data_IF_605984593685
#
_entry.id   IF_605984593685
#
_cell.length_a   1.000
_cell.length_b   1.000
_cell.length_c   1.000
_cell.angle_alpha   90.00
_cell.angle_beta   90.00
_cell.angle_gamma   90.00
#
_symmetry.space_group_name_H-M   'P 1'
#
loop_
_entity.id
_entity.type
_entity.pdbx_description
1 polymer ?
#
# COMPACT_ATOMS: atom_id res chain seq x y z
N UNK A 1 68.78 -41.17 15.76
CA UNK A 1 66.90 -40.52 15.64
C UNK A 1 66.13 -41.91 16.11
N UNK A 2 65.90 -41.91 17.73
CA UNK A 2 65.39 -43.26 18.43
C UNK A 2 63.82 -43.01 18.04
N UNK A 3 63.78 -44.68 17.17
CA UNK A 3 62.18 -44.98 17.02
C UNK A 3 61.43 -45.05 17.99
N UNK A 4 61.25 -44.71 19.24
CA UNK A 4 60.51 -43.97 20.41
C UNK A 4 59.69 -42.99 20.14
N UNK A 5 60.32 -41.82 19.43
CA UNK A 5 60.05 -40.89 19.18
C UNK A 5 59.26 -40.16 18.12
N UNK A 6 59.50 -41.63 17.32
CA UNK A 6 58.56 -41.35 15.84
C UNK A 6 57.31 -41.95 16.24
N UNK A 7 57.36 -43.12 17.23
CA UNK A 7 56.02 -43.67 17.20
C UNK A 7 54.96 -42.41 18.03
N UNK A 8 55.63 -41.94 19.22
CA UNK A 8 54.79 -40.89 20.07
C UNK A 8 54.43 -39.61 19.09
N UNK A 9 55.05 -39.14 18.25
CA UNK A 9 54.58 -38.32 17.14
C UNK A 9 53.52 -38.57 16.44
N UNK A 10 53.45 -39.96 16.09
CA UNK A 10 52.43 -40.55 15.08
C UNK A 10 51.24 -41.26 15.73
N UNK A 11 51.16 -41.41 17.14
CA UNK A 11 50.14 -41.85 18.08
C UNK A 11 49.49 -40.40 18.41
N UNK A 12 50.02 -39.23 18.94
CA UNK A 12 49.30 -37.94 18.43
C UNK A 12 48.61 -37.51 17.40
N UNK A 13 49.62 -37.68 16.42
CA UNK A 13 48.84 -37.12 15.20
C UNK A 13 47.64 -37.72 14.79
N UNK A 14 47.36 -39.45 14.88
CA UNK A 14 46.29 -40.12 14.95
C UNK A 14 45.35 -39.77 15.91
N UNK A 15 45.54 -39.16 17.36
CA UNK A 15 44.75 -38.86 18.27
C UNK A 15 44.15 -37.79 17.93
N UNK A 16 44.72 -37.12 17.40
CA UNK A 16 44.43 -35.54 16.60
C UNK A 16 43.49 -35.59 15.61
N UNK A 17 43.80 -36.35 15.05
CA UNK A 17 42.47 -36.81 13.54
C UNK A 17 41.84 -37.20 14.16
N UNK A 18 41.88 -38.65 15.14
CA UNK A 18 40.54 -39.32 15.64
C UNK A 18 39.41 -37.96 16.22
N UNK A 19 39.92 -37.16 17.17
CA UNK A 19 39.15 -35.96 17.70
C UNK A 19 38.67 -35.03 16.83
N UNK A 20 39.57 -34.74 15.83
CA UNK A 20 38.86 -33.87 14.84
C UNK A 20 37.35 -34.65 14.24
N UNK A 21 37.80 -35.35 13.19
CA UNK A 21 36.54 -36.07 12.52
C UNK A 21 35.22 -37.06 13.74
N UNK A 22 36.02 -37.19 15.10
CA UNK A 22 34.40 -37.60 15.64
C UNK A 22 33.77 -36.16 16.01
N UNK A 23 34.86 -34.77 16.37
CA UNK A 23 34.09 -33.56 16.58
C UNK A 23 33.33 -32.77 15.37
N UNK A 24 33.74 -33.56 14.14
CA UNK A 24 32.85 -33.21 13.04
C UNK A 24 31.59 -34.10 12.99
N UNK A 25 31.66 -35.11 13.22
CA UNK A 25 30.42 -35.84 12.92
C UNK A 25 29.11 -35.65 14.42
N UNK A 26 29.85 -35.29 15.03
CA UNK A 26 28.93 -34.61 16.12
C UNK A 26 28.20 -33.11 15.91
N UNK A 27 29.03 -32.37 15.53
CA UNK A 27 28.35 -31.05 14.98
C UNK A 27 27.65 -30.83 13.48
N UNK A 28 27.58 -31.95 12.77
CA UNK A 28 26.67 -32.39 11.80
C UNK A 28 25.60 -32.75 12.19
N UNK A 29 25.42 -33.87 12.95
CA UNK A 29 24.25 -34.68 13.61
C UNK A 29 23.56 -33.37 13.98
N UNK A 30 23.76 -32.39 15.19
CA UNK A 30 23.84 -31.47 15.76
C UNK A 30 23.12 -30.56 14.99
N UNK A 31 23.45 -29.94 13.89
CA UNK A 31 23.16 -29.31 12.87
C UNK A 31 21.84 -29.76 11.89
N UNK A 32 22.00 -30.87 11.79
CA UNK A 32 20.76 -31.37 11.18
C UNK A 32 19.38 -31.86 11.87
N UNK A 33 19.65 -32.46 13.33
CA UNK A 33 18.72 -31.88 14.30
C UNK A 33 17.88 -30.60 14.83
N UNK A 34 18.87 -29.45 14.89
CA UNK A 34 18.30 -28.08 14.25
C UNK A 34 17.98 -27.70 13.40
N UNK A 35 18.12 -28.62 11.93
CA UNK A 35 17.38 -28.56 10.94
C UNK A 35 15.93 -28.92 10.89
N UNK A 36 16.02 -30.38 12.23
CA UNK A 36 14.38 -31.13 11.81
C UNK A 36 13.76 -29.88 12.68
N UNK A 37 13.84 -29.46 14.26
CA UNK A 37 13.33 -28.28 14.89
C UNK A 37 13.14 -27.57 14.39
N UNK A 38 13.55 -26.47 13.31
CA UNK A 38 13.14 -25.65 12.67
C UNK A 38 11.99 -26.08 11.04
N UNK A 39 12.33 -27.39 10.80
CA UNK A 39 11.14 -27.68 9.78
C UNK A 39 9.91 -28.02 10.65
N UNK A 40 9.69 -28.46 12.13
CA UNK A 40 8.73 -28.42 12.83
C UNK A 40 7.95 -27.55 13.09
N UNK A 41 9.00 -26.27 12.94
CA UNK A 41 8.03 -24.47 13.48
C UNK A 41 8.39 -24.71 14.30
N UNK A 42 9.23 -24.65 15.39
CA UNK A 42 9.72 -24.63 16.91
C UNK A 42 11.16 -23.39 16.66
N UNK A 43 11.03 -22.15 16.17
CA UNK A 43 11.72 -21.49 15.81
C UNK A 43 12.35 -20.90 16.90
N UNK A 44 12.12 -20.73 18.05
CA UNK A 44 13.11 -20.78 19.17
C UNK A 44 13.76 -21.64 19.95
N UNK A 45 13.58 -22.98 19.91
CA UNK A 45 14.18 -23.95 20.35
C UNK A 45 15.25 -24.09 18.56
N UNK A 46 14.59 -23.71 17.53
CA UNK A 46 15.86 -24.29 16.77
C UNK A 46 16.85 -22.65 16.74
N UNK A 47 16.58 -21.85 16.91
CA UNK A 47 17.83 -20.44 17.03
C UNK A 47 18.91 -21.02 18.08
N UNK A 48 18.52 -21.25 19.45
CA UNK A 48 19.30 -21.61 20.27
C UNK A 48 19.82 -22.95 20.15
N UNK A 49 19.45 -24.01 19.04
CA UNK A 49 20.25 -24.90 19.14
C UNK A 49 21.20 -24.90 17.71
N UNK A 50 20.92 -23.68 17.03
CA UNK A 50 22.03 -23.08 16.06
C UNK A 50 22.91 -22.40 16.38
N UNK A 51 21.99 -21.38 17.53
CA UNK A 51 23.54 -20.52 18.18
C UNK A 51 24.65 -21.57 18.98
N UNK A 52 24.33 -22.55 19.54
CA UNK A 52 25.27 -23.61 20.48
C UNK A 52 26.38 -24.13 19.15
N UNK A 53 25.80 -23.93 17.85
CA UNK A 53 26.66 -24.59 16.79
C UNK A 53 27.86 -23.41 16.09
N UNK A 54 27.65 -22.03 16.74
CA UNK A 54 28.47 -21.29 16.56
C UNK A 54 28.97 -21.12 14.67
N UNK A 55 29.86 -20.80 14.09
CA UNK A 55 29.96 -20.85 13.31
C UNK A 55 30.44 -22.14 12.03
N UNK A 56 29.23 -23.39 12.72
CA UNK A 56 29.39 -24.17 12.17
C UNK A 56 28.31 -24.25 10.74
N UNK A 57 28.39 -24.14 9.34
CA UNK A 57 27.93 -24.33 7.88
C UNK A 57 27.20 -23.07 8.20
N UNK A 58 25.96 -23.11 7.81
CA UNK A 58 24.58 -21.88 7.98
C UNK A 58 24.21 -21.58 9.41
N UNK A 59 24.74 -22.35 10.28
CA UNK A 59 24.01 -21.91 11.65
C UNK A 59 24.06 -20.62 11.82
N UNK A 60 24.88 -19.09 11.57
CA UNK A 60 24.84 -18.28 12.25
C UNK A 60 23.76 -17.76 11.58
N UNK A 61 23.03 -18.23 10.04
CA UNK A 61 22.31 -17.97 9.24
C UNK A 61 21.05 -18.35 10.13
N UNK A 62 20.79 -19.71 10.15
CA UNK A 62 19.69 -20.18 10.53
C UNK A 62 19.22 -20.15 11.78
N UNK A 63 19.94 -19.44 12.68
CA UNK A 63 19.78 -18.92 13.71
C UNK A 63 19.20 -17.19 13.91
N UNK A 64 19.85 -16.66 13.20
CA UNK A 64 19.24 -15.50 12.99
C UNK A 64 17.67 -15.06 12.04
N UNK A 65 17.39 -15.93 10.97
CA UNK A 65 16.28 -16.76 10.52
C UNK A 65 15.39 -17.16 11.42
N UNK A 66 15.39 -18.24 12.41
CA UNK A 66 14.70 -18.50 13.44
C UNK A 66 14.08 -17.79 14.69
N UNK A 67 15.61 -16.79 14.40
CA UNK A 67 14.91 -15.06 15.98
C UNK A 67 13.90 -14.38 14.79
N UNK A 68 14.11 -13.81 14.05
CA UNK A 68 13.92 -13.14 12.60
C UNK A 68 11.93 -13.88 12.54
N UNK A 69 11.80 -15.57 12.81
CA UNK A 69 10.36 -15.94 12.23
C UNK A 69 9.83 -15.45 13.57
N UNK A 70 10.03 -15.86 15.00
CA UNK A 70 9.46 -15.91 16.19
C UNK A 70 8.70 -14.18 16.31
N UNK A 71 9.68 -12.78 15.97
CA UNK A 71 9.26 -11.81 15.82
C UNK A 71 7.99 -11.95 14.52
N UNK A 72 8.47 -12.06 14.04
CA UNK A 72 7.57 -12.14 12.58
C UNK A 72 6.29 -12.66 12.42
N UNK A 73 5.91 -13.66 13.46
CA UNK A 73 4.57 -14.47 13.31
C UNK A 73 4.12 -13.47 14.55
N UNK A 74 5.14 -12.70 15.46
CA UNK A 74 4.24 -11.89 16.42
C UNK A 74 3.69 -10.24 15.75
N UNK A 75 4.35 -10.12 14.63
CA UNK A 75 3.88 -9.47 14.44
C UNK A 75 4.98 -7.60 14.59
N UNK A 76 5.90 -7.88 15.19
CA UNK A 76 7.01 -7.56 15.32
C UNK A 76 8.08 -7.09 14.03
N UNK A 77 7.86 -6.91 12.95
CA UNK A 77 8.54 -6.30 11.96
C UNK A 77 9.56 -5.64 11.82
N UNK A 78 9.59 -4.84 12.17
CA UNK A 78 10.82 -3.95 13.16
C UNK A 78 12.16 -4.33 14.04
N UNK A 79 11.46 -5.28 14.71
CA UNK A 79 12.44 -5.89 15.76
C UNK A 79 12.87 -7.43 14.63
N UNK A 80 12.07 -8.00 13.94
CA UNK A 80 12.80 -8.67 12.88
C UNK A 80 13.58 -8.88 11.84
N UNK A 81 12.86 -7.25 11.42
CA UNK A 81 13.87 -6.65 9.94
C UNK A 81 15.70 -6.78 10.25
N UNK A 82 16.29 -7.13 11.32
CA UNK A 82 17.68 -6.66 11.41
C UNK A 82 18.19 -8.40 11.25
N UNK A 83 17.11 -9.47 11.72
CA UNK A 83 17.56 -10.77 12.00
C UNK A 83 17.05 -11.32 10.50
N UNK A 84 16.55 -11.12 9.81
CA UNK A 84 15.94 -11.17 8.16
C UNK A 84 17.68 -10.44 7.32
N UNK A 85 17.79 -9.71 7.64
CA UNK A 85 18.89 -8.62 6.92
C UNK A 85 20.09 -10.18 6.94
N UNK A 86 20.35 -10.43 8.32
CA UNK A 86 21.98 -11.64 8.50
C UNK A 86 21.43 -12.96 7.91
N UNK A 87 20.17 -13.06 7.28
CA UNK A 87 20.11 -14.63 7.14
C UNK A 87 19.53 -14.61 5.34
N UNK A 88 19.92 -13.96 4.60
CA UNK A 88 19.20 -13.23 2.89
C UNK A 88 19.67 -14.50 2.22
N UNK A 89 20.14 -15.39 2.32
CA UNK A 89 20.46 -16.45 2.28
C UNK A 89 20.27 -17.74 2.33
N UNK A 90 18.77 -17.75 3.37
CA UNK A 90 18.38 -18.57 3.98
C UNK A 90 16.66 -18.70 2.73
N UNK A 91 16.04 -19.92 2.01
CA UNK A 91 14.73 -19.46 1.66
C UNK A 91 14.19 -18.18 2.71
N UNK A 92 13.43 -17.82 1.39
CA UNK A 92 12.52 -16.73 1.47
C UNK A 92 13.24 -15.72 2.47
N UNK A 93 14.97 -15.58 2.89
CA UNK A 93 14.86 -14.54 3.71
C UNK A 93 15.04 -12.93 3.20
N UNK A 94 15.26 -12.85 1.91
CA UNK A 94 15.32 -11.71 1.03
C UNK A 94 13.63 -11.38 1.33
N UNK A 95 12.62 -11.78 0.75
CA UNK A 95 11.19 -11.33 0.49
C UNK A 95 10.81 -10.94 2.02
N UNK A 96 11.26 -11.70 3.39
CA UNK A 96 10.74 -11.59 4.68
C UNK A 96 12.02 -10.00 4.64
N UNK A 97 12.96 -9.96 4.73
CA UNK A 97 13.82 -9.24 5.01
C UNK A 97 12.84 -7.31 4.43
N UNK A 98 12.57 -7.69 3.20
CA UNK A 98 12.00 -6.58 2.37
C UNK A 98 10.28 -6.63 2.69
N UNK A 99 9.65 -7.52 3.18
CA UNK A 99 8.33 -7.64 3.49
C UNK A 99 8.72 -6.45 5.38
N UNK A 100 9.05 -6.87 5.96
CA UNK A 100 9.56 -6.35 7.39
C UNK A 100 9.89 -4.93 6.97
N UNK A 101 10.85 -4.63 6.24
CA UNK A 101 11.28 -3.26 5.42
C UNK A 101 10.11 -2.32 5.49
N UNK A 102 9.18 -2.52 4.82
CA UNK A 102 8.04 -2.43 3.88
C UNK A 102 7.45 -1.84 4.94
N UNK A 103 7.21 -2.55 5.79
CA UNK A 103 6.42 -2.46 7.58
C UNK A 103 6.62 -1.19 7.94
N UNK A 104 7.99 -1.26 8.39
CA UNK A 104 8.71 -0.24 9.23
C UNK A 104 8.44 1.53 8.03
N UNK A 105 8.67 1.54 7.14
CA UNK A 105 8.18 2.48 6.41
C UNK A 105 6.56 2.87 6.47
N UNK A 106 5.95 1.67 6.46
CA UNK A 106 4.46 2.37 6.75
C UNK A 106 4.58 2.40 8.30
N UNK A 107 4.70 2.17 9.22
CA UNK A 107 4.64 2.65 10.75
C UNK A 107 5.57 3.95 10.47
N UNK A 108 6.67 4.21 10.00
CA UNK A 108 6.97 6.15 10.28
C UNK A 108 6.46 6.66 9.10
N UNK A 109 4.99 6.73 8.74
CA UNK A 109 4.13 6.99 7.78
C UNK A 109 4.52 7.36 6.10
N UNK A 110 5.43 6.49 6.20
CA UNK A 110 6.19 6.71 4.75
C UNK A 110 5.57 5.87 3.35
N UNK A 111 4.65 6.40 3.23
CA UNK A 111 3.96 4.90 2.72
C UNK A 111 3.32 5.25 1.08
N UNK A 112 4.10 6.09 0.23
CA UNK A 112 4.39 5.90 -0.84
C UNK A 112 6.07 5.23 -1.04
N UNK A 113 6.40 5.34 -0.25
CA UNK A 113 7.64 4.41 -0.22
C UNK A 113 7.83 2.49 0.27
N UNK A 114 6.54 2.47 1.32
CA UNK A 114 5.77 1.12 1.72
C UNK A 114 5.81 0.46 0.67
N UNK A 115 4.45 1.51 -0.08
CA UNK A 115 3.68 0.63 -1.10
C UNK A 115 4.68 0.37 -2.36
N UNK A 116 5.98 1.15 -2.76
CA UNK A 116 6.55 0.58 -3.80
C UNK A 116 7.89 -0.33 -3.34
N UNK A 117 7.71 -0.50 -2.04
CA UNK A 117 9.01 -1.78 -1.37
C UNK A 117 7.56 -2.84 -1.22
N UNK A 118 6.11 -2.97 -0.74
CA UNK A 118 5.33 -4.01 -0.98
C UNK A 118 5.45 -4.49 -2.52
N UNK A 119 5.20 -3.56 -3.55
CA UNK A 119 4.97 -4.05 -4.89
C UNK A 119 6.06 -4.88 -5.31
N UNK A 120 7.28 -4.15 -4.67
CA UNK A 120 8.87 -4.84 -5.31
C UNK A 120 8.63 -6.41 -4.67
N UNK A 121 7.89 -7.51 -4.15
CA UNK A 121 8.09 -7.99 -3.46
C UNK A 121 6.91 -9.51 -3.80
N UNK A 122 6.32 -8.89 -4.73
CA UNK A 122 5.48 -9.37 -5.73
C UNK A 122 4.47 -9.72 -4.85
N UNK A 123 4.04 -11.58 -5.12
CA UNK A 123 3.13 -12.29 -4.49
C UNK A 123 3.88 -12.93 -3.03
N UNK A 124 4.33 -12.34 -2.56
CA UNK A 124 4.77 -12.61 -1.39
C UNK A 124 3.70 -12.52 -0.20
N UNK A 125 3.33 -13.31 0.22
CA UNK A 125 2.30 -13.39 1.86
C UNK A 125 0.69 -11.87 1.11
N UNK A 126 0.46 -11.14 2.18
CA UNK A 126 -0.16 -10.31 1.91
C UNK A 126 0.23 -8.93 1.09
N UNK A 127 1.64 -8.77 0.42
CA UNK A 127 2.63 -7.74 -0.30
C UNK A 127 1.59 -6.75 -1.13
N UNK A 128 0.88 -7.58 -2.19
CA UNK A 128 0.03 -7.03 -3.07
C UNK A 128 -0.92 -5.97 -2.54
N UNK A 129 -2.27 -6.64 -1.70
CA UNK A 129 -3.02 -5.55 -0.95
C UNK A 129 -2.24 -4.65 0.18
N UNK A 130 -1.66 -4.84 0.88
CA UNK A 130 -0.32 -3.88 1.36
C UNK A 130 -0.31 -2.78 0.78
N UNK A 131 0.49 -3.36 -0.56
CA UNK A 131 0.55 -1.92 -1.22
C UNK A 131 -0.87 -1.17 -1.82
N UNK A 132 -1.59 -1.60 -2.09
CA UNK A 132 -2.59 -1.12 -2.58
C UNK A 132 -3.18 -0.19 -0.96
N UNK A 133 -3.36 -1.02 0.26
CA UNK A 133 -3.37 -0.02 1.43
C UNK A 133 -2.42 1.40 1.42
N UNK A 134 -1.07 0.84 1.15
CA UNK A 134 -0.56 1.62 1.69
C UNK A 134 -0.49 3.06 0.53
N UNK A 135 -0.44 3.06 -0.94
CA UNK A 135 -1.35 3.60 -1.90
C UNK A 135 -2.49 4.87 -1.12
N UNK A 136 -3.58 4.13 -0.72
CA UNK A 136 -4.80 4.26 -0.30
C UNK A 136 -4.34 5.32 0.80
N UNK A 137 -3.37 5.33 2.14
CA UNK A 137 -3.12 6.13 3.02
C UNK A 137 -2.61 7.16 2.57
N UNK A 138 -1.63 6.91 1.48
CA UNK A 138 -0.50 8.19 0.73
C UNK A 138 -1.77 9.44 0.09
N UNK A 139 -2.84 8.49 -0.98
CA UNK A 139 -4.00 9.02 -1.70
C UNK A 139 -4.54 10.15 -0.71
N UNK A 140 -4.98 9.69 -0.07
CA UNK A 140 -5.62 10.38 1.33
C UNK A 140 -5.14 11.20 2.02
N UNK A 141 -3.81 10.98 2.34
CA UNK A 141 -3.02 12.21 2.63
C UNK A 141 -3.01 13.62 2.23
N UNK A 142 -2.93 13.34 0.60
CA UNK A 142 -2.46 14.03 -0.18
C UNK A 142 -4.19 14.71 -0.85
N UNK A 143 -5.42 14.25 -0.43
CA UNK A 143 -6.30 14.55 -1.08
C UNK A 143 -6.63 14.09 -2.48
N UNK A 144 -5.96 13.13 -2.89
CA UNK A 144 -6.22 12.30 -3.99
C UNK A 144 -7.57 11.45 -3.86
N UNK A 145 -8.58 11.77 -3.50
CA UNK A 145 -9.78 11.11 -3.31
C UNK A 145 -9.98 9.87 -4.11
N UNK A 146 -10.47 10.23 -5.74
CA UNK A 146 -10.52 8.74 -6.67
C UNK A 146 -9.52 7.63 -5.97
N UNK A 147 -8.54 7.70 -6.43
CA UNK A 147 -6.99 7.38 -5.46
C UNK A 147 -7.44 6.32 -4.61
N UNK A 148 -7.29 7.14 -3.03
CA UNK A 148 -7.68 6.31 -1.99
C UNK A 148 -8.93 5.60 -2.09
N UNK A 149 -10.37 6.17 -2.67
CA UNK A 149 -11.19 5.53 -2.46
C UNK A 149 -10.68 4.10 -3.73
N UNK A 150 -10.22 3.86 -4.73
CA UNK A 150 -9.84 2.81 -5.62
C UNK A 150 -8.81 2.04 -4.51
N UNK A 151 -7.79 2.78 -3.78
CA UNK A 151 -6.74 1.93 -3.21
C UNK A 151 -7.31 0.93 -2.26
N UNK A 152 -8.35 1.93 -0.71
CA UNK A 152 -9.32 1.31 -0.17
C UNK A 152 -9.63 0.18 -0.42
N UNK A 153 -10.51 0.23 -1.66
CA UNK A 153 -11.36 -1.07 -2.17
C UNK A 153 -10.96 -2.35 -2.37
N UNK A 154 -9.80 -2.03 -3.12
CA UNK A 154 -8.89 -3.03 -3.39
C UNK A 154 -8.35 -3.94 -2.06
N UNK A 155 -8.21 -3.02 -1.09
CA UNK A 155 -7.18 -3.07 -0.16
C UNK A 155 -8.22 -3.52 1.46
N UNK A 156 -9.66 -3.73 0.71
CA UNK A 156 -10.42 -3.99 1.71
C UNK A 156 -10.31 -4.57 3.27
N UNK A 157 -9.67 -5.71 2.92
CA UNK A 157 -9.30 -7.06 3.96
C UNK A 157 -8.36 -7.16 4.38
N UNK A 158 -7.25 -5.44 4.32
CA UNK A 158 -5.94 -5.41 5.42
C UNK A 158 -6.65 -4.20 6.26
N UNK A 159 -6.29 -4.63 7.74
CA UNK A 159 -5.88 -3.88 8.79
C UNK A 159 -7.55 -3.12 8.77
N UNK A 160 -7.39 -1.57 8.92
CA UNK A 160 -8.64 -0.43 8.73
C UNK A 160 -8.82 -0.66 7.61
N UNK A 161 -8.52 -0.87 6.44
CA UNK A 161 -8.80 -0.19 4.99
C UNK A 161 -10.19 0.49 4.90
N UNK A 162 -11.45 -0.92 5.69
CA UNK A 162 -12.83 -0.55 5.46
C UNK A 162 -13.42 0.57 6.14
N UNK A 163 -13.12 0.53 7.78
CA UNK A 163 -12.87 1.48 8.11
C UNK A 163 -13.03 2.88 7.82
N UNK A 164 -11.85 3.05 6.82
CA UNK A 164 -10.88 3.95 6.38
C UNK A 164 -11.91 4.37 4.54
N UNK A 165 -12.36 3.60 4.49
CA UNK A 165 -12.99 4.10 2.70
C UNK A 165 -14.31 4.33 3.45
N UNK A 166 -15.01 3.78 4.88
CA UNK A 166 -16.48 4.46 5.16
C UNK A 166 -15.83 5.97 5.27
N UNK A 167 -15.19 5.86 6.49
CA UNK A 167 -15.19 7.71 7.18
C UNK A 167 -14.39 8.09 5.56
N UNK A 168 -13.69 8.16 4.64
CA UNK A 168 -13.67 8.97 3.38
C UNK A 168 -14.32 9.31 2.33
N UNK A 169 -15.42 8.32 2.73
CA UNK A 169 -16.63 8.35 1.77
C UNK A 169 -17.85 9.35 2.35
N UNK A 170 -17.73 9.39 3.80
CA UNK A 170 -18.29 10.35 4.37
C UNK A 170 -17.95 11.50 4.25
N UNK A 171 -16.58 11.50 4.61
CA UNK A 171 -15.93 13.07 4.55
C UNK A 171 -15.80 13.58 2.91
N UNK A 172 -15.61 12.90 1.96
CA UNK A 172 -16.04 13.68 0.37
C UNK A 172 -17.48 13.94 0.48
N UNK A 173 -18.14 13.27 0.93
CA UNK A 173 -19.83 13.56 0.90
C UNK A 173 -20.01 14.92 1.64
N UNK A 174 -19.56 15.28 2.69
CA UNK A 174 -19.91 16.15 3.99
C UNK A 174 -19.17 17.61 2.84
N UNK A 175 -18.14 16.88 2.02
CA UNK A 175 -17.40 18.34 1.39
C UNK A 175 -18.06 19.13 0.54
N UNK A 176 -18.30 18.25 -0.32
CA UNK A 176 -19.62 17.73 -1.29
C UNK A 176 -20.79 18.98 -1.02
N UNK A 177 -21.38 18.98 -0.12
CA UNK A 177 -22.51 19.56 0.63
C UNK A 177 -21.97 20.60 0.83
N UNK A 178 -20.88 21.35 1.69
CA UNK A 178 -20.21 22.33 1.71
C UNK A 178 -20.08 23.24 0.41
N UNK A 179 -19.61 22.52 -0.22
CA UNK A 179 -19.45 23.52 -1.92
C UNK A 179 -21.02 23.84 -2.53
N UNK A 180 -21.80 22.76 -2.35
CA UNK A 180 -23.28 22.98 -2.80
C UNK A 180 -23.68 24.28 -1.91
N UNK A 181 -23.72 24.50 -0.69
CA UNK A 181 -23.93 25.45 -0.02
C UNK A 181 -23.34 26.85 0.01
N UNK A 182 -21.87 26.83 -0.74
CA UNK A 182 -20.90 27.81 -1.62
C UNK A 182 -21.36 28.22 -2.74
N UNK A 183 -22.11 27.48 -3.34
CA UNK A 183 -22.55 27.89 -4.85
C UNK A 183 -21.56 27.51 -5.69
N UNK A 184 -20.40 26.50 -5.44
CA UNK A 184 -19.75 25.81 -6.42
C UNK A 184 -20.10 24.94 -6.67
N UNK A 185 -21.40 24.67 -7.59
CA UNK A 185 -21.89 23.56 -8.00
C UNK A 185 -20.98 22.41 -8.64
N UNK A 186 -20.36 23.07 -9.90
CA UNK A 186 -19.54 22.32 -10.35
C UNK A 186 -18.57 21.34 -9.67
N UNK A 187 -18.02 22.05 -8.72
CA UNK A 187 -16.61 20.87 -7.62
C UNK A 187 -17.90 20.03 -6.76
N UNK A 188 -19.07 20.26 -6.44
CA UNK A 188 -19.95 19.56 -5.50
C UNK A 188 -20.08 18.27 -6.37
N UNK A 189 -20.42 18.65 -8.13
CA UNK A 189 -21.44 17.12 -9.00
C UNK A 189 -19.82 16.49 -8.58
N UNK A 190 -18.56 17.27 -9.13
CA UNK A 190 -17.82 15.90 -9.09
C UNK A 190 -17.38 15.46 -8.22
N UNK A 191 -17.80 15.54 -6.56
CA UNK A 191 -17.50 14.58 -5.57
C UNK A 191 -18.68 13.54 -5.15
N UNK A 192 -19.88 14.12 -5.54
CA UNK A 192 -20.60 13.34 -5.47
C UNK A 192 -21.08 12.01 -6.66
N UNK A 193 -20.53 12.48 -7.34
CA UNK A 193 -19.93 11.68 -8.76
C UNK A 193 -19.05 10.70 -8.29
N UNK A 194 -18.09 11.01 -7.92
CA UNK A 194 -16.78 9.94 -7.11
C UNK A 194 -17.66 9.04 -6.25
N UNK A 195 -18.47 9.48 -5.40
CA UNK A 195 -19.44 8.61 -4.22
C UNK A 195 -20.14 7.61 -4.79
N UNK A 196 -20.74 7.86 -6.21
CA UNK A 196 -21.89 7.03 -6.97
C UNK A 196 -23.07 6.97 -6.12
N UNK A 197 -23.74 5.58 -6.11
CA UNK A 197 -24.90 5.46 -4.77
C UNK A 197 -24.96 5.57 -3.24
N UNK A 198 -23.68 5.99 -2.96
CA UNK A 198 -23.23 6.49 -1.36
C UNK A 198 -24.01 7.50 -0.69
N UNK A 199 -25.12 7.30 0.12
CA UNK A 199 -26.15 7.68 0.66
C UNK A 199 -27.18 8.25 -0.25
N UNK A 200 -26.94 9.59 -0.43
CA UNK A 200 -28.10 10.40 -1.75
C UNK A 200 -27.43 11.39 -2.86
N UNK A 201 -25.83 10.65 -2.71
CA UNK A 201 -24.79 11.57 -3.86
C UNK A 201 -25.46 11.55 -4.97
N UNK A 202 -26.26 10.64 -5.68
CA UNK A 202 -26.84 10.91 -6.62
C UNK A 202 -27.60 11.94 -7.15
N UNK A 203 -28.43 11.70 -6.12
CA UNK A 203 -29.71 12.94 -6.15
C UNK A 203 -28.90 13.97 -6.14
N UNK A 204 -28.08 14.43 -5.04
CA UNK A 204 -27.48 15.20 -5.05
C UNK A 204 -26.88 16.41 -6.68
N UNK A 205 -25.94 15.44 -6.98
CA UNK A 205 -25.32 15.48 -8.27
C UNK A 205 -26.56 16.23 -9.29
N UNK A 206 -27.60 15.60 -9.07
CA UNK A 206 -28.43 15.61 -10.07
C UNK A 206 -28.84 17.24 -10.08
N UNK A 207 -29.57 17.43 -8.49
CA UNK A 207 -29.65 18.98 -8.07
C UNK A 207 -28.79 19.90 -7.90
N UNK A 208 -27.12 19.88 -8.26
CA UNK A 208 -26.53 20.82 -7.99
C UNK A 208 -26.92 21.29 -9.92
N UNK A 209 -26.42 19.92 -10.79
CA UNK A 209 -26.84 20.30 -11.92
C UNK A 209 -27.85 21.16 -12.48
N UNK A 210 -28.91 20.95 -11.61
CA UNK A 210 -29.96 21.88 -11.89
C UNK A 210 -29.67 23.44 -11.53
N UNK A 211 -29.38 23.88 -10.28
CA UNK A 211 -28.65 24.58 -9.83
C UNK A 211 -27.59 25.27 -10.73
N UNK A 212 -26.70 24.59 -11.03
CA UNK A 212 -26.05 25.05 -11.96
C UNK A 212 -26.56 25.84 -13.59
N UNK A 213 -27.18 24.92 -14.21
CA UNK A 213 -27.71 25.62 -15.16
C UNK A 213 -29.18 26.71 -14.89
N UNK A 214 -29.82 26.77 -13.97
CA UNK A 214 -30.16 27.93 -13.42
C UNK A 214 -29.55 29.37 -13.62
N UNK A 215 -28.30 28.95 -12.48
CA UNK A 215 -27.18 29.76 -12.80
C UNK A 215 -26.61 30.44 -14.27
N UNK A 216 -26.21 29.73 -14.98
CA UNK A 216 -25.93 30.10 -16.45
C UNK A 216 -26.83 30.65 -17.30
N UNK A 217 -28.13 30.21 -16.91
CA UNK A 217 -29.39 31.05 -17.09
C UNK A 217 -29.56 32.05 -17.28
N UNK A 218 -29.45 32.64 -15.56
CA UNK A 218 -29.53 33.83 -14.90
C UNK A 218 -28.09 34.56 -15.62
N UNK A 219 -27.22 34.39 -15.88
CA UNK A 219 -26.30 34.72 -16.36
C UNK A 219 -26.12 35.01 -17.79
N UNK A 220 -27.05 34.57 -18.56
CA UNK A 220 -27.10 34.48 -20.23
C UNK A 220 -28.59 35.74 -20.16
N UNK A 221 -29.56 35.94 -18.95
CA UNK A 221 -30.24 36.43 -19.14
C UNK A 221 -29.84 38.05 -19.17
N UNK A 222 -28.74 37.88 -17.87
CA UNK A 222 -27.78 39.49 -17.33
C UNK A 222 -27.13 39.91 -18.58
N UNK A 223 -26.14 39.32 -19.09
CA UNK A 223 -25.42 39.13 -20.58
C UNK A 223 -26.54 39.99 -21.79
N UNK A 224 -27.70 39.40 -21.84
CA UNK A 224 -28.57 40.36 -23.61
C UNK A 224 -28.74 41.52 -22.74
N UNK A 225 -29.35 41.32 -21.32
CA UNK A 225 -29.98 43.00 -20.69
C UNK A 225 -28.93 43.75 -20.50
N UNK A 226 -27.18 43.34 -20.68
CA UNK A 226 -26.45 44.45 -20.58
C UNK A 226 -26.54 44.83 -22.24
N UNK A 227 -26.39 43.87 -23.15
CA UNK A 227 -26.28 44.29 -24.17
C UNK A 227 -24.94 43.32 -25.01
N UNK A 228 -24.96 42.66 -24.52
CA UNK A 228 -23.64 41.55 -24.48
C UNK A 228 -24.37 40.48 -25.51
N UNK A 229 -24.70 40.35 -26.75
CA UNK A 229 -25.83 39.71 -27.31
C UNK A 229 -24.88 38.24 -27.45
N UNK A 230 -23.41 38.86 -27.89
CA UNK A 230 -22.70 37.29 -28.17
C UNK A 230 -22.60 36.86 -27.11
N UNK A 231 -22.21 37.19 -26.32
CA UNK A 231 -21.96 36.55 -24.83
C UNK A 231 -23.01 35.62 -24.02
N UNK A 232 -24.51 36.34 -24.51
CA UNK A 232 -25.82 35.96 -24.16
C UNK A 232 -25.80 34.56 -25.30
N UNK A 233 -26.01 34.92 -26.55
CA UNK A 233 -25.96 33.94 -27.38
C UNK A 233 -25.68 32.47 -27.12
N UNK A 234 -24.13 32.40 -26.55
CA UNK A 234 -22.99 31.52 -26.67
C UNK A 234 -23.57 31.02 -25.40
N UNK A 235 -23.78 31.17 -23.90
CA UNK A 235 -24.62 30.55 -22.97
C UNK A 235 -26.22 29.97 -23.55
N UNK A 236 -26.36 30.69 -23.94
CA UNK A 236 -28.02 29.92 -23.88
C UNK A 236 -27.81 28.85 -25.22
N UNK A 237 -27.30 28.97 -26.06
CA UNK A 237 -27.29 27.88 -27.11
C UNK A 237 -26.24 26.70 -26.49
N UNK A 238 -25.82 26.89 -25.57
CA UNK A 238 -24.54 25.58 -24.83
C UNK A 238 -26.13 25.37 -23.48
N UNK A 239 -26.81 25.95 -23.38
CA UNK A 239 -27.84 25.18 -22.35
C UNK A 239 -29.71 24.45 -23.56
N UNK A 240 -28.63 24.38 -24.36
CA UNK A 240 -30.02 24.00 -25.18
C UNK A 240 -31.31 22.68 -24.71
N UNK A 241 -31.93 22.66 -24.57
CA UNK A 241 -32.99 21.86 -24.21
C UNK A 241 -33.45 22.34 -22.60
N UNK A 242 -32.71 23.65 -22.13
CA UNK A 242 -33.13 24.21 -21.07
C UNK A 242 -34.06 25.30 -21.02
N UNK A 243 -35.37 25.35 -20.16
CA UNK A 243 -36.51 26.02 -20.18
C UNK A 243 -36.09 26.28 -21.99
N UNK A 244 -36.36 28.35 -22.05
CA UNK A 244 -36.26 28.94 -23.28
C UNK A 244 -35.04 29.04 -23.78
N UNK A 245 -34.23 28.64 -23.65
CA UNK A 245 -32.71 28.93 -24.07
C UNK A 245 -32.93 28.55 -25.66
N UNK A 246 -33.12 27.63 -26.02
CA UNK A 246 -33.03 26.96 -27.73
C UNK A 246 -33.62 28.58 -28.17
N UNK A 247 -35.07 29.02 -27.95
CA UNK A 247 -35.75 29.44 -28.54
C UNK A 247 -35.21 31.38 -28.61
N UNK A 248 -34.59 31.31 -27.19
CA UNK A 248 -33.62 32.91 -27.48
C UNK A 248 -32.27 32.88 -27.84
N UNK A 249 -31.59 31.50 -28.16
CA UNK A 249 -30.07 31.01 -29.18
C UNK A 249 -30.98 31.79 -30.71
N UNK A 250 -31.76 31.25 -30.93
CA UNK A 250 -32.68 31.80 -32.24
C UNK A 250 -32.63 32.82 -32.43
N UNK A 251 -33.40 33.68 -31.77
CA UNK A 251 -33.22 35.31 -31.67
C UNK A 251 -32.44 35.74 -31.55
N UNK A 252 -31.44 35.39 -30.80
CA UNK A 252 -30.04 36.38 -30.91
C UNK A 252 -28.71 35.94 -31.86
N UNK A 253 -29.14 34.74 -32.61
CA UNK A 253 -28.40 34.48 -33.76
C UNK A 253 -28.77 35.07 -34.91
N UNK A 254 -30.54 35.56 -34.73
CA UNK A 254 -30.81 36.45 -36.07
C UNK A 254 -30.64 37.78 -36.03
N UNK A 255 -30.22 38.41 -34.88
CA UNK A 255 -30.00 39.85 -34.09
C UNK A 255 -28.59 40.08 -34.58
N UNK A 256 -27.96 38.78 -34.24
CA UNK A 256 -26.01 38.78 -34.44
C UNK A 256 -25.42 38.72 -36.15
N UNK A 257 -26.97 37.95 -37.27
CA UNK A 257 -26.51 37.98 -38.42
C UNK A 257 -25.66 36.66 -38.53
N UNK A 258 -26.00 35.40 -37.18
CA UNK A 258 -25.39 33.97 -37.37
C UNK A 258 -26.18 33.39 -38.22
N UNK A 259 -26.32 32.89 -39.13
CA UNK A 259 -26.65 31.30 -39.90
C UNK A 259 -26.64 30.26 -39.38
#
# INVERSE_FOLDING_TARGET
MNRARLGALLGVFAGVLLCLSACSTDYSRSYNRALDTFASGEYAEAAEAFERLGDYAQAPAYAAYSRGLVLYEQGQYAEAEPYFAQSLDILYGQERYQYCHAHVLAEEGRFAEAAEAFEAIGDFEDAPLRSQYCLGRDAEANARYDEALFAYEAAITIDDAEDRLYNLRGQIYNRAIAFKQEGDYQTAIDLFMLLGDYLSSADQAVECKTYLRDAEYDQADALEASGDLQGAYDLFSSLSGYRDAAQRAENLAAQLGIQ
#
